data_IF_368980455488
#
_entry.id   IF_368980455488
#
_cell.length_a   1.000
_cell.length_b   1.000
_cell.length_c   1.000
_cell.angle_alpha   90.00
_cell.angle_beta   90.00
_cell.angle_gamma   90.00
#
_symmetry.space_group_name_H-M   'P 1'
#
loop_
_entity.id
_entity.type
_entity.pdbx_description
1 polymer ?
#
# COMPACT_ATOMS: atom_id res chain seq x y z
N UNK A 1 20.94 16.36 13.60
CA UNK A 1 19.44 15.92 14.27
C UNK A 1 19.58 15.27 13.00
N UNK A 2 18.97 13.35 13.07
CA UNK A 2 18.70 12.61 12.04
C UNK A 2 17.11 13.30 11.38
N UNK A 3 16.55 13.83 10.17
CA UNK A 3 15.98 13.51 9.50
C UNK A 3 14.63 12.97 10.25
N UNK A 4 13.37 13.56 10.67
CA UNK A 4 12.26 12.56 11.47
C UNK A 4 11.88 11.69 9.78
N UNK A 5 12.24 12.41 8.73
CA UNK A 5 11.83 11.71 6.74
C UNK A 5 12.62 10.45 6.63
N UNK A 6 12.54 9.66 5.44
CA UNK A 6 13.35 9.09 4.94
C UNK A 6 14.42 9.77 4.16
N UNK A 7 15.47 9.32 4.69
CA UNK A 7 16.26 9.85 3.29
C UNK A 7 16.74 9.92 2.21
N UNK A 8 15.91 9.10 1.64
CA UNK A 8 15.88 9.12 0.29
C UNK A 8 14.29 10.16 -0.37
N UNK A 9 13.38 11.11 0.58
CA UNK A 9 12.45 12.02 0.60
C UNK A 9 13.44 13.08 0.16
N UNK A 10 13.07 13.89 -0.93
CA UNK A 10 13.18 15.05 -1.72
C UNK A 10 12.94 16.30 -0.52
N UNK A 11 13.78 16.61 0.33
CA UNK A 11 13.41 17.56 1.15
C UNK A 11 13.28 19.31 0.86
N UNK A 12 13.21 19.20 -0.52
CA UNK A 12 12.74 20.32 -1.16
C UNK A 12 11.20 20.72 -1.36
N UNK A 13 10.98 19.10 -1.57
CA UNK A 13 9.39 19.10 -1.88
C UNK A 13 9.00 18.50 -0.55
N UNK A 14 9.07 18.90 0.59
CA UNK A 14 8.26 18.82 1.90
C UNK A 14 6.87 20.40 1.81
N UNK A 15 6.04 20.11 1.91
CA UNK A 15 4.88 20.37 2.00
C UNK A 15 4.71 20.72 3.29
N UNK A 16 4.02 21.98 3.85
CA UNK A 16 3.96 22.08 5.30
C UNK A 16 2.67 20.99 5.52
N UNK A 17 1.80 21.34 4.79
CA UNK A 17 0.54 20.46 4.76
C UNK A 17 0.03 19.93 3.61
N UNK A 18 -0.32 18.79 3.76
CA UNK A 18 -0.68 17.76 2.20
C UNK A 18 0.25 17.07 1.38
N UNK A 19 0.22 17.09 0.61
CA UNK A 19 1.33 16.20 -0.26
C UNK A 19 1.86 16.62 -1.61
N UNK A 20 2.96 16.12 -1.69
CA UNK A 20 4.05 16.27 -2.96
C UNK A 20 4.27 15.02 -4.36
N UNK A 21 4.06 14.76 -5.19
CA UNK A 21 4.52 13.82 -6.03
C UNK A 21 5.49 14.27 -6.55
N UNK A 22 7.10 13.28 -6.21
CA UNK A 22 7.97 13.32 -6.75
C UNK A 22 8.54 12.29 -7.84
N UNK A 23 8.59 12.69 -9.15
CA UNK A 23 8.61 11.76 -9.92
C UNK A 23 10.39 11.04 -9.94
N UNK A 24 10.58 9.24 -9.86
CA UNK A 24 11.70 9.04 -9.78
C UNK A 24 12.13 8.67 -10.83
N UNK A 25 13.55 8.72 -11.04
CA UNK A 25 14.52 8.67 -11.92
C UNK A 25 14.60 6.91 -12.43
N UNK A 26 14.31 6.50 -13.72
CA UNK A 26 14.14 5.12 -13.71
C UNK A 26 15.55 4.21 -13.61
N UNK A 27 16.79 5.03 -13.40
CA UNK A 27 18.24 4.77 -13.03
C UNK A 27 18.14 4.68 -11.86
N UNK A 28 17.28 5.16 -10.76
CA UNK A 28 17.57 5.04 -9.89
C UNK A 28 17.15 3.60 -8.54
N UNK A 29 17.70 3.36 -7.81
CA UNK A 29 17.79 2.43 -6.94
C UNK A 29 16.26 1.72 -6.63
N UNK A 30 15.86 3.16 -6.01
CA UNK A 30 14.24 2.97 -5.39
C UNK A 30 13.22 2.47 -6.58
N UNK A 31 13.35 3.01 -8.02
CA UNK A 31 12.53 2.88 -9.10
C UNK A 31 12.17 1.55 -9.05
N UNK A 32 13.89 0.95 -10.07
CA UNK A 32 14.30 -0.49 -9.97
C UNK A 32 13.74 -1.36 -8.87
N UNK A 33 13.76 -1.13 -7.33
CA UNK A 33 13.25 -2.07 -6.57
C UNK A 33 11.26 -2.32 -6.64
N UNK A 34 11.05 -0.74 -6.64
CA UNK A 34 9.21 -0.95 -7.12
C UNK A 34 8.45 -1.99 -8.37
N UNK A 35 10.41 -1.48 -9.56
CA UNK A 35 9.64 -2.29 -11.00
C UNK A 35 9.86 -3.26 -10.79
N UNK A 36 10.81 -4.04 -10.49
CA UNK A 36 10.97 -5.14 -9.65
C UNK A 36 10.27 -5.97 -9.15
N UNK A 37 9.64 -5.45 -8.15
CA UNK A 37 8.02 -5.81 -7.41
C UNK A 37 6.81 -5.59 -8.67
N UNK A 38 6.92 -4.82 -8.97
CA UNK A 38 5.76 -5.43 -10.36
C UNK A 38 5.93 -5.82 -11.23
N UNK A 39 6.95 -5.91 -11.78
CA UNK A 39 7.33 -7.46 -12.93
C UNK A 39 7.11 -8.66 -12.70
N UNK A 40 7.39 -9.20 -11.61
CA UNK A 40 6.84 -10.51 -11.25
C UNK A 40 5.39 -11.39 -11.88
N UNK A 41 4.62 -10.34 -11.34
CA UNK A 41 3.22 -10.60 -12.21
C UNK A 41 2.43 -9.98 -13.11
N UNK A 42 3.45 -8.62 -13.46
CA UNK A 42 2.82 -7.48 -14.69
C UNK A 42 4.16 -7.90 -15.90
N UNK A 43 4.35 -8.84 -16.39
CA UNK A 43 5.65 -9.30 -17.20
C UNK A 43 4.98 -8.74 -18.80
N UNK A 44 3.94 -8.19 -19.11
CA UNK A 44 3.36 -7.88 -20.24
C UNK A 44 2.89 -6.25 -20.35
N UNK A 45 3.11 -5.50 -18.81
CA UNK A 45 3.06 -4.03 -18.97
C UNK A 45 4.04 -2.90 -18.55
N UNK A 46 4.29 -2.16 -18.79
CA UNK A 46 5.82 -1.36 -18.98
C UNK A 46 4.82 -0.25 -17.54
N UNK A 47 6.08 0.49 -16.88
CA UNK A 47 5.67 1.58 -15.62
C UNK A 47 5.69 2.82 -17.06
N UNK A 48 5.35 3.34 -16.88
CA UNK A 48 5.43 5.13 -17.66
C UNK A 48 6.18 6.12 -16.88
N UNK A 49 5.23 6.46 -15.63
CA UNK A 49 5.67 7.22 -14.39
C UNK A 49 5.45 6.45 -12.93
N UNK A 50 6.75 6.55 -12.15
CA UNK A 50 6.28 6.34 -11.11
C UNK A 50 6.91 7.20 -10.05
N UNK A 51 5.87 7.86 -9.16
CA UNK A 51 5.97 8.71 -8.14
C UNK A 51 5.76 8.63 -7.00
N UNK A 52 6.94 9.12 -6.02
CA UNK A 52 6.74 8.97 -4.62
C UNK A 52 6.04 9.41 -4.14
N UNK A 53 5.34 9.79 -3.07
CA UNK A 53 3.98 10.64 -2.66
C UNK A 53 5.00 11.04 -1.65
N UNK A 54 5.35 12.32 -0.76
CA UNK A 54 5.71 12.79 0.27
C UNK A 54 4.56 13.48 0.57
N UNK A 55 3.83 12.82 2.00
CA UNK A 55 2.97 13.64 2.46
C UNK A 55 3.41 13.67 4.16
N UNK A 56 3.90 14.28 4.69
CA UNK A 56 4.77 14.52 6.05
C UNK A 56 3.81 14.48 7.20
N UNK A 57 2.88 14.57 7.29
CA UNK A 57 1.66 14.30 8.08
C UNK A 57 1.12 12.84 8.30
N UNK A 58 0.81 12.03 6.92
CA UNK A 58 0.73 10.85 7.31
C UNK A 58 1.69 9.78 7.18
N UNK A 59 2.85 10.17 7.13
CA UNK A 59 4.48 9.17 7.44
C UNK A 59 4.62 9.78 9.27
N UNK A 60 4.37 10.35 9.65
CA UNK A 60 4.81 10.71 11.01
C UNK A 60 3.38 10.48 11.77
N UNK A 61 2.23 10.08 11.46
CA UNK A 61 1.30 8.90 12.27
C UNK A 61 1.87 7.78 12.09
N UNK A 62 1.79 7.07 10.41
CA UNK A 62 1.99 5.80 9.88
C UNK A 62 3.53 5.48 11.31
N UNK A 63 4.43 6.25 11.27
CA UNK A 63 5.63 5.67 12.31
C UNK A 63 5.40 5.95 13.51
N UNK A 64 4.62 6.70 14.05
CA UNK A 64 4.46 7.01 15.36
C UNK A 64 3.35 5.11 15.09
N UNK A 65 2.32 5.23 14.97
CA UNK A 65 1.81 3.85 15.07
C UNK A 65 2.58 2.34 14.77
N UNK A 66 3.69 2.23 13.95
CA UNK A 66 4.55 1.86 14.07
C UNK A 66 5.55 0.96 15.18
N UNK A 67 5.81 2.12 15.67
CA UNK A 67 6.27 2.30 17.46
C UNK A 67 5.33 1.58 18.50
N UNK A 68 4.14 1.90 18.07
CA UNK A 68 3.18 1.64 19.28
C UNK A 68 2.82 -0.21 19.19
N UNK A 69 3.03 -0.18 17.81
CA UNK A 69 2.75 -1.66 17.53
C UNK A 69 4.10 -3.12 18.08
N UNK A 70 4.97 -1.99 17.86
CA UNK A 70 6.10 -2.10 18.63
C UNK A 70 6.45 -2.41 20.28
N UNK A 71 5.59 -1.37 20.49
CA UNK A 71 5.74 -1.53 22.02
C UNK A 71 4.66 -2.78 22.57
N UNK A 72 3.42 -2.58 21.91
CA UNK A 72 2.70 -3.70 22.66
C UNK A 72 3.15 -5.23 22.51
N UNK A 73 3.75 -5.47 21.37
CA UNK A 73 4.28 -6.37 21.06
C UNK A 73 5.61 -7.31 21.57
N UNK A 74 6.19 -6.09 22.81
CA UNK A 74 7.38 -6.14 23.45
C UNK A 74 8.79 -6.12 22.02
N UNK A 75 8.26 -6.18 21.11
CA UNK A 75 9.61 -6.39 20.11
C UNK A 75 10.02 -4.99 19.24
N UNK A 76 11.32 -5.22 18.84
CA UNK A 76 11.69 -4.52 18.10
C UNK A 76 11.38 -4.19 16.52
N UNK A 77 10.64 -5.28 16.36
CA UNK A 77 10.08 -5.57 14.58
C UNK A 77 8.71 -5.41 14.83
N UNK A 78 8.32 -5.07 13.75
CA UNK A 78 6.73 -5.10 13.05
C UNK A 78 6.91 -5.52 11.63
N UNK A 79 5.74 -7.02 11.32
CA UNK A 79 5.62 -7.17 9.67
C UNK A 79 5.16 -5.94 8.88
N UNK A 80 6.00 -5.43 7.97
CA UNK A 80 5.85 -4.44 7.30
C UNK A 80 6.47 -4.67 5.58
N UNK A 81 5.11 -4.48 4.89
CA UNK A 81 5.41 -5.04 3.39
C UNK A 81 5.01 -3.63 2.42
N UNK A 82 5.72 -3.75 1.61
CA UNK A 82 5.36 -2.89 0.38
C UNK A 82 4.31 -3.61 -0.39
N UNK A 83 3.10 -3.83 -0.29
CA UNK A 83 2.16 -4.43 -1.22
C UNK A 83 1.35 -2.95 -2.09
N UNK A 84 0.37 -3.85 -2.97
CA UNK A 84 -0.38 -3.15 -4.08
C UNK A 84 -1.98 -2.61 -4.04
N UNK A 85 -2.64 -1.41 -4.28
CA UNK A 85 -3.62 -1.39 -4.04
C UNK A 85 -4.21 -0.79 -5.20
N UNK A 86 -5.19 -1.29 -6.17
CA UNK A 86 -5.71 -1.09 -7.31
C UNK A 86 -7.10 -0.37 -7.12
N UNK A 87 -7.50 1.34 -7.74
CA UNK A 87 -8.61 2.14 -7.75
C UNK A 87 -8.50 2.95 -8.30
N UNK A 88 -9.84 2.99 -8.54
CA UNK A 88 -10.20 4.14 -9.36
C UNK A 88 -9.32 5.58 -9.49
N UNK A 89 -9.23 6.20 -10.28
CA UNK A 89 -8.25 7.47 -10.95
C UNK A 89 -9.18 8.88 -9.92
N UNK A 90 -10.77 8.33 -9.86
CA UNK A 90 -11.21 9.68 -8.87
C UNK A 90 -10.73 9.57 -7.28
N UNK A 91 -10.12 8.51 -6.65
CA UNK A 91 -9.76 8.65 -5.60
C UNK A 91 -8.03 8.91 -5.06
N UNK A 92 -7.36 8.94 -6.47
CA UNK A 92 -5.84 9.08 -5.94
C UNK A 92 -5.74 10.22 -5.01
N UNK A 93 -6.31 11.37 -5.31
CA UNK A 93 -6.20 12.71 -5.11
C UNK A 93 -6.35 12.57 -2.89
N UNK A 94 -7.14 12.02 -2.75
CA UNK A 94 -8.05 11.85 -1.72
C UNK A 94 -7.24 11.14 -0.97
N UNK A 95 -7.25 9.71 -1.60
CA UNK A 95 -5.90 8.79 -0.88
C UNK A 95 -4.50 9.26 -0.52
N UNK A 96 -3.97 10.67 -1.17
CA UNK A 96 -2.79 10.76 -1.29
C UNK A 96 -2.44 11.98 0.10
N UNK A 97 -3.67 12.80 0.64
CA UNK A 97 -4.14 13.67 0.92
C UNK A 97 -4.15 13.05 1.96
N UNK A 98 -5.31 12.07 2.25
CA UNK A 98 -6.15 11.47 3.59
C UNK A 98 -6.03 10.36 3.93
N UNK A 99 -4.65 9.47 2.92
CA UNK A 99 -5.20 7.90 3.01
C UNK A 99 -6.18 7.57 2.98
N UNK A 100 -5.64 6.04 3.06
CA UNK A 100 -6.77 5.16 2.49
C UNK A 100 -8.25 5.07 3.26
N UNK A 101 -8.95 4.76 3.01
CA UNK A 101 -10.19 4.83 4.24
C UNK A 101 -11.57 4.17 3.50
N UNK A 102 -11.65 3.06 3.50
CA UNK A 102 -12.41 1.81 2.74
C UNK A 102 -13.33 2.22 3.18
N UNK A 103 -14.27 3.04 4.14
CA UNK A 103 -15.84 3.56 4.03
C UNK A 103 -15.94 4.52 3.45
N UNK A 104 -14.69 5.15 2.09
CA UNK A 104 -15.10 5.91 1.29
C UNK A 104 -14.78 5.20 -0.22
N UNK A 105 -13.88 4.15 -0.13
CA UNK A 105 -13.36 3.31 -1.25
C UNK A 105 -14.19 2.55 -1.47
N UNK A 106 -15.37 2.34 -1.42
CA UNK A 106 -16.38 1.25 -1.33
C UNK A 106 -15.74 -0.29 -1.16
N UNK A 107 -16.52 -0.93 -0.61
CA UNK A 107 -16.33 -2.56 -0.13
C UNK A 107 -16.41 -3.46 -1.62
N UNK A 108 -15.16 -3.80 -2.28
CA UNK A 108 -15.53 -4.24 -3.39
C UNK A 108 -14.44 -5.47 -3.19
N UNK A 109 -15.12 -6.81 -2.49
CA UNK A 109 -14.82 -7.87 -2.54
C UNK A 109 -14.29 -8.09 -1.02
N UNK A 110 -15.23 -7.85 0.17
CA UNK A 110 -15.38 -7.75 1.64
C UNK A 110 -15.15 -9.64 2.10
N UNK A 111 -14.36 -10.52 1.36
CA UNK A 111 -14.41 -11.34 1.76
C UNK A 111 -13.40 -12.12 2.71
N UNK A 112 -12.86 -11.25 3.50
CA UNK A 112 -11.79 -11.18 4.56
C UNK A 112 -12.18 -10.20 5.66
N UNK A 113 -12.58 -9.39 5.22
CA UNK A 113 -13.20 -8.78 6.30
C UNK A 113 -13.27 -7.02 5.36
N UNK A 114 -13.95 -5.71 6.08
CA UNK A 114 -14.51 -4.69 6.50
C UNK A 114 -13.36 -3.63 6.14
N UNK A 115 -12.34 -3.89 5.79
CA UNK A 115 -10.99 -3.17 5.45
C UNK A 115 -10.55 -2.71 4.34
N UNK A 116 -9.37 -2.18 4.41
CA UNK A 116 -8.53 -1.84 3.24
C UNK A 116 -7.89 -3.18 2.47
N UNK A 117 -8.30 -3.47 1.05
CA UNK A 117 -7.25 -4.20 0.55
C UNK A 117 -6.24 -4.47 -0.06
N UNK A 118 -5.05 -5.16 0.35
CA UNK A 118 -3.48 -4.66 -0.32
C UNK A 118 -3.28 -6.27 -0.61
N UNK A 119 -2.53 -5.96 -2.19
CA UNK A 119 -2.19 -7.07 -2.95
C UNK A 119 -1.16 -7.68 -2.60
N UNK A 120 -0.19 -8.85 -2.34
CA UNK A 120 1.03 -9.12 -2.41
C UNK A 120 1.70 -8.83 -4.26
N UNK A 121 0.62 -9.21 -5.10
CA UNK A 121 0.68 -9.28 -6.53
C UNK A 121 0.20 -8.23 -7.32
N UNK A 122 0.66 -7.51 -8.08
CA UNK A 122 0.47 -5.94 -8.57
C UNK A 122 -0.70 -6.51 -9.81
N UNK A 123 -0.71 -7.96 -10.50
CA UNK A 123 -1.82 -8.31 -10.99
C UNK A 123 -3.18 -8.65 -10.20
N UNK A 124 -3.32 -8.93 -9.40
CA UNK A 124 -4.38 -8.70 -8.45
C UNK A 124 -4.94 -7.44 -8.31
N UNK A 125 -4.42 -5.96 -8.11
CA UNK A 125 -4.61 -5.08 -8.25
C UNK A 125 -4.91 -4.35 -9.25
N UNK A 126 -4.60 -5.18 -10.40
CA UNK A 126 -4.64 -4.85 -11.76
C UNK A 126 -6.25 -4.70 -12.31
N UNK A 127 -7.16 -5.73 -11.52
CA UNK A 127 -8.43 -5.79 -11.74
C UNK A 127 -9.22 -5.03 -11.00
N UNK A 128 -8.92 -3.63 -10.26
CA UNK A 128 -9.11 -2.80 -9.60
C UNK A 128 -8.74 -1.79 -10.54
N UNK A 129 -8.21 -1.72 -11.54
CA UNK A 129 -7.46 -0.31 -11.73
C UNK A 129 -8.48 0.07 -13.54
N UNK A 130 -9.53 0.82 -13.69
CA UNK A 130 -10.43 1.23 -14.98
C UNK A 130 -9.25 1.66 -15.50
N UNK A 131 -9.51 1.74 -16.67
CA UNK A 131 -8.53 2.10 -17.81
C UNK A 131 -9.63 3.19 -18.36
N UNK A 132 -9.49 4.64 -18.48
CA UNK A 132 -10.01 5.71 -19.17
C UNK A 132 -9.29 5.88 -20.15
N UNK A 133 -7.97 5.82 -20.15
CA UNK A 133 -7.19 6.66 -21.57
C UNK A 133 -6.19 5.55 -22.11
N UNK A 134 -6.16 4.17 -21.62
CA UNK A 134 -5.50 3.43 -21.77
C UNK A 134 -4.03 3.04 -20.99
N UNK A 135 -3.93 3.84 -20.16
CA UNK A 135 -3.16 4.00 -19.07
C UNK A 135 -3.79 3.59 -17.63
N UNK A 136 -3.16 3.16 -16.80
CA UNK A 136 -4.10 2.32 -15.43
C UNK A 136 -3.05 2.74 -14.19
N UNK A 137 -3.73 3.39 -13.19
CA UNK A 137 -2.83 3.37 -12.26
C UNK A 137 -3.32 2.77 -10.80
N UNK A 138 -2.13 2.29 -10.38
CA UNK A 138 -1.98 2.05 -8.68
C UNK A 138 -1.26 2.26 -8.14
N UNK A 139 -1.25 2.00 -6.54
CA UNK A 139 -0.83 2.72 -5.12
C UNK A 139 0.31 1.67 -4.71
N UNK A 140 1.60 2.03 -4.48
CA UNK A 140 2.32 1.01 -3.66
C UNK A 140 2.11 1.46 -2.25
N UNK A 141 1.53 0.68 -1.40
CA UNK A 141 1.74 0.93 0.32
C UNK A 141 2.44 0.81 0.88
N UNK A 142 3.64 1.06 2.17
CA UNK A 142 3.94 0.62 2.85
C UNK A 142 2.92 0.27 4.23
N UNK A 143 2.75 -0.77 4.54
CA UNK A 143 1.65 -1.87 4.79
C UNK A 143 2.08 -2.13 6.67
N UNK A 144 1.83 -2.18 7.34
CA UNK A 144 1.87 -2.93 8.95
C UNK A 144 1.39 -3.93 8.92
N UNK A 145 1.83 -4.48 8.41
CA UNK A 145 0.51 -6.05 8.28
C UNK A 145 0.63 -6.69 10.14
N UNK A 146 1.50 -6.74 10.97
CA UNK A 146 2.00 -7.09 11.96
C UNK A 146 2.14 -8.62 11.86
N UNK A 147 1.23 -9.26 12.73
CA UNK A 147 0.62 -10.90 13.21
C UNK A 147 -1.06 -10.75 12.31
N UNK A 148 -1.24 -11.89 11.75
CA UNK A 148 -2.21 -12.01 10.78
C UNK A 148 -3.04 -12.81 11.07
N UNK A 149 -4.50 -13.30 10.52
CA UNK A 149 -4.90 -14.29 10.58
C UNK A 149 -5.67 -14.60 9.59
N UNK A 150 -6.46 -15.37 9.26
CA UNK A 150 -7.45 -16.27 8.21
C UNK A 150 -8.36 -14.83 7.94
N UNK A 151 -9.22 -14.32 7.29
CA UNK A 151 -10.33 -13.14 7.65
C UNK A 151 -11.44 -13.68 7.06
N UNK A 152 -12.56 -12.76 7.53
CA UNK A 152 -14.07 -13.55 7.63
C UNK A 152 -14.93 -12.11 7.09
N UNK A 153 -15.67 -12.54 6.22
CA UNK A 153 -16.55 -11.35 5.84
C UNK A 153 -17.23 -10.35 6.80
N UNK A 154 -17.02 -10.99 7.91
CA UNK A 154 -18.40 -10.05 9.03
C UNK A 154 -17.14 -9.39 9.97
N UNK A 155 -15.78 -9.52 9.67
CA UNK A 155 -15.05 -9.05 10.12
C UNK A 155 -15.13 -7.29 10.12
N UNK A 156 -15.44 -6.47 10.79
CA UNK A 156 -15.28 -5.03 11.09
C UNK A 156 -13.74 -4.34 11.75
N UNK A 157 -13.26 -5.78 12.58
CA UNK A 157 -11.79 -5.10 12.73
C UNK A 157 -11.14 -7.03 12.95
N UNK A 158 -9.86 -7.11 13.43
CA UNK A 158 -9.29 -8.64 13.21
C UNK A 158 -9.74 -8.72 14.37
N UNK A 159 -9.75 -10.23 14.61
CA UNK A 159 -10.19 -11.14 15.79
C UNK A 159 -9.31 -10.68 17.05
N UNK A 160 -10.02 -11.43 18.16
CA UNK A 160 -8.52 -11.30 19.38
C UNK A 160 -8.22 -12.49 19.02
N UNK A 161 -7.14 -12.69 19.73
CA UNK A 161 -6.06 -13.75 20.11
C UNK A 161 -6.92 -14.91 20.99
N UNK A 162 -5.70 -16.28 20.17
CA UNK A 162 -6.39 -17.11 21.22
C UNK A 162 -5.41 -17.38 22.81
N UNK A 163 -6.28 -17.29 23.76
CA UNK A 163 -6.30 -17.14 25.22
C UNK A 163 -5.69 -15.71 25.12
N UNK A 164 -6.20 -15.18 24.90
CA UNK A 164 -6.21 -13.37 25.48
C UNK A 164 -7.10 -12.30 24.38
N UNK A 165 -7.97 -12.43 24.97
CA UNK A 165 -9.56 -11.58 24.35
C UNK A 165 -9.06 -9.97 24.79
N UNK A 166 -8.39 -9.47 24.93
CA UNK A 166 -7.97 -8.23 25.11
C UNK A 166 -7.04 -8.10 23.64
N UNK A 167 -6.73 -8.43 23.15
CA UNK A 167 -5.44 -8.62 22.08
C UNK A 167 -5.83 -8.86 20.84
N UNK A 168 -5.88 -8.27 19.76
CA UNK A 168 -6.24 -8.74 18.35
C UNK A 168 -5.05 -8.85 17.93
N UNK A 169 -5.76 -9.51 16.75
CA UNK A 169 -4.39 -9.55 15.33
C UNK A 169 -4.44 -8.56 15.17
N UNK A 170 -3.50 -8.05 14.53
CA UNK A 170 -3.29 -6.54 13.48
C UNK A 170 -3.78 -6.54 11.94
N UNK A 171 -3.95 -7.61 11.22
CA UNK A 171 -4.76 -7.53 10.24
C UNK A 171 -5.25 -8.99 9.95
N UNK A 172 -6.28 -8.94 9.02
CA UNK A 172 -6.90 -10.45 8.19
C UNK A 172 -6.05 -10.90 6.88
N UNK A 173 -5.85 -11.96 6.44
CA UNK A 173 -5.78 -12.49 5.18
C UNK A 173 -6.07 -13.37 4.56
N UNK A 174 -5.96 -13.98 3.41
CA UNK A 174 -7.13 -14.96 2.59
C UNK A 174 -6.32 -16.14 2.96
N UNK A 175 -4.73 -16.65 3.55
CA UNK A 175 -4.37 -17.58 3.59
C UNK A 175 -3.10 -17.00 4.76
N UNK A 176 -3.28 -17.80 5.95
CA UNK A 176 -1.70 -17.29 6.74
C UNK A 176 -0.65 -18.23 6.37
N UNK A 177 -0.53 -19.16 5.43
CA UNK A 177 0.76 -19.74 5.46
C UNK A 177 1.56 -19.07 4.30
N UNK A 178 0.48 -18.75 3.32
CA UNK A 178 1.04 -18.00 1.93
C UNK A 178 0.08 -16.85 1.60
N UNK A 179 0.43 -15.84 2.36
CA UNK A 179 -0.73 -14.54 2.17
C UNK A 179 -0.74 -14.00 1.14
N UNK A 180 -1.78 -13.48 0.30
CA UNK A 180 -1.58 -12.72 -0.79
C UNK A 180 -2.32 -11.76 -0.51
N UNK A 181 -3.01 -11.43 -0.15
CA UNK A 181 -4.28 -10.22 -0.03
C UNK A 181 -4.21 -10.45 1.89
N UNK A 182 -4.00 -8.60 2.08
CA UNK A 182 -3.99 -8.47 3.25
C UNK A 182 -4.89 -7.43 3.43
N UNK A 183 -6.05 -7.38 4.78
CA UNK A 183 -7.02 -6.58 4.67
C UNK A 183 -6.84 -5.91 6.14
N UNK A 184 -6.31 -4.63 6.09
CA UNK A 184 -6.23 -3.82 6.84
C UNK A 184 -7.46 -2.52 7.80
N UNK A 185 -7.26 -2.49 8.80
CA UNK A 185 -8.75 -1.96 9.09
C UNK A 185 -8.61 -0.80 9.86
N UNK A 186 -7.16 -0.39 10.32
CA UNK A 186 -6.87 0.97 11.16
C UNK A 186 -5.75 1.40 9.24
N UNK A 187 -5.99 3.09 9.74
CA UNK A 187 -5.82 3.76 8.38
C UNK A 187 -4.40 3.94 8.58
N UNK A 188 -3.91 4.21 9.78
CA UNK A 188 -2.76 4.57 10.23
C UNK A 188 -1.68 3.35 10.20
N UNK A 189 -2.26 2.01 9.91
CA UNK A 189 -0.73 1.04 9.71
C UNK A 189 -0.74 1.38 8.23
N UNK A 190 -1.42 2.39 7.50
CA UNK A 190 -0.49 2.23 6.23
C UNK A 190 -0.41 3.38 5.84
N UNK A 191 0.80 3.60 5.36
CA UNK A 191 1.32 4.65 4.18
C UNK A 191 1.14 4.96 2.90
N UNK A 192 0.13 5.45 2.12
CA UNK A 192 0.81 5.58 0.62
C UNK A 192 2.15 6.12 0.12
N UNK A 193 3.13 4.79 -0.80
CA UNK A 193 4.16 5.35 -0.31
C UNK A 193 4.60 6.18 -2.05
N UNK A 194 3.60 5.23 -3.49
CA UNK A 194 4.21 5.44 -4.78
C UNK A 194 2.84 5.47 -5.18
N UNK A 195 2.25 5.91 -6.82
CA UNK A 195 1.95 5.84 -7.77
C UNK A 195 2.40 5.42 -8.87
N UNK A 196 1.72 4.19 -9.14
CA UNK A 196 2.42 3.87 -10.28
C UNK A 196 1.39 4.22 -11.96
N UNK A 197 1.86 4.53 -12.70
CA UNK A 197 1.28 5.05 -13.84
C UNK A 197 1.70 3.65 -15.24
N UNK A 198 0.82 3.03 -15.68
CA UNK A 198 1.50 1.97 -16.47
C UNK A 198 0.63 0.92 -18.06
N UNK A 199 0.57 1.10 -18.99
CA UNK A 199 0.00 0.51 -19.48
C UNK A 199 0.23 -0.96 -20.49
N UNK A 200 -0.53 -2.00 -20.97
CA UNK A 200 0.26 -2.87 -21.41
C UNK A 200 1.19 -2.50 -22.82
N UNK A 201 2.23 -3.00 -22.75
CA UNK A 201 3.60 -2.80 -23.42
C UNK A 201 2.66 -3.35 -24.82
N UNK A 202 3.52 -2.62 -25.60
CA UNK A 202 3.17 -2.21 -27.59
C UNK A 202 4.18 -3.59 -27.36
N UNK A 203 3.72 -4.79 -28.04
CA UNK A 203 4.21 -5.58 -28.51
C UNK A 203 4.86 -5.20 -30.26
N UNK A 204 5.74 -4.67 -30.07
CA UNK A 204 6.79 -5.10 -31.63
C UNK A 204 6.47 -6.08 -32.38
N UNK A 205 5.41 -6.17 -33.12
CA UNK A 205 5.28 -7.04 -34.03
C UNK A 205 6.62 -6.58 -35.14
N UNK A 206 7.81 -7.27 -34.96
CA UNK A 206 8.61 -7.45 -36.21
C UNK A 206 8.06 -8.46 -37.62
N UNK A 207 7.65 -7.38 -38.42
CA UNK A 207 7.19 -8.14 -39.69
C UNK A 207 7.99 -8.80 -40.01
#
# INVERSE_FOLDING_TARGET
TCSPYPPEWDQSALPDIGYKLVELSYTSSEYRKIERLFERTMKDYSIHRLQRIQNPALWQVFQWFKEQMKKVKKSRWVDERLLFHGTSPSHLAAICEQNFDWRVCGAHGTLYGKGSYFARDASYSHQYCPSSTGHQRMFVAHVLVGDFVQGNSEYLRPPSRPGNANRLYDSCVDDPEDPSIFVIFEKHQIYPAYVLEYSRASRCMIL
#
